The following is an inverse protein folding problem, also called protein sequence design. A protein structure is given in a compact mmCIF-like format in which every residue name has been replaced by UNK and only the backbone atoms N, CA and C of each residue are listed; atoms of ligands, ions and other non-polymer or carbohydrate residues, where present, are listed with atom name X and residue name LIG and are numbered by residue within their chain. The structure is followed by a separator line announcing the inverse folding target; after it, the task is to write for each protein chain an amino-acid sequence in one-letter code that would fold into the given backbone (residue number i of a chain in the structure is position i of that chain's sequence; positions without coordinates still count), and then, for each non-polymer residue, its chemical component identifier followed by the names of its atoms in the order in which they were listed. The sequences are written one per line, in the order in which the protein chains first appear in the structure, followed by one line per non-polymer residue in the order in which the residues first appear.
data_IF_652125696704
#
_entry.id   IF_652125696704
#
_cell.length_a   1.000
_cell.length_b   1.000
_cell.length_c   1.000
_cell.angle_alpha   90.00
_cell.angle_beta   90.00
_cell.angle_gamma   90.00
#
_symmetry.space_group_name_H-M   'P 1'
#
loop_
_entity.id
_entity.type
_entity.pdbx_description
1 polymer ?
#
# COMPACT_ATOMS: atom_id res chain seq x y z
N UNK A 1 -55.75 -5.03 -40.51
CA UNK A 1 -56.16 -3.52 -40.49
C UNK A 1 -56.28 -2.99 -39.23
N UNK A 2 -54.89 -2.04 -39.12
CA UNK A 2 -55.67 -0.18 -39.19
C UNK A 2 -54.32 -0.13 -39.01
N UNK A 3 -53.92 0.90 -39.70
CA UNK A 3 -52.80 2.26 -39.78
C UNK A 3 -52.59 2.90 -39.05
N UNK A 4 -51.48 3.79 -38.45
CA UNK A 4 -50.50 4.57 -38.98
C UNK A 4 -51.06 6.34 -38.22
N UNK A 5 -50.66 6.77 -37.71
CA UNK A 5 -50.29 8.17 -37.79
C UNK A 5 -49.21 8.43 -36.90
N UNK A 6 -48.93 9.43 -37.69
CA UNK A 6 -47.13 9.95 -37.80
C UNK A 6 -47.21 11.43 -37.08
N UNK A 7 -46.40 12.23 -36.44
CA UNK A 7 -45.47 13.25 -36.79
C UNK A 7 -45.94 14.77 -36.07
N UNK A 8 -45.43 15.90 -36.34
CA UNK A 8 -43.85 15.84 -36.05
C UNK A 8 -43.06 16.66 -35.23
N UNK A 9 -41.77 16.52 -35.19
CA UNK A 9 -40.75 18.29 -35.21
C UNK A 9 -40.70 19.19 -33.30
N UNK A 10 -39.81 19.24 -32.91
CA UNK A 10 -39.01 20.27 -33.00
C UNK A 10 -37.66 19.89 -31.97
N UNK A 11 -36.71 20.66 -33.30
CA UNK A 11 -35.32 20.67 -32.90
C UNK A 11 -35.12 21.84 -32.23
N UNK A 12 -33.63 21.89 -31.81
CA UNK A 12 -32.88 22.98 -30.40
C UNK A 12 -31.59 23.32 -31.85
N UNK A 13 -31.54 24.83 -32.01
CA UNK A 13 -30.41 24.99 -32.88
C UNK A 13 -29.23 25.59 -32.02
N UNK A 14 -28.36 25.77 -32.81
CA UNK A 14 -26.59 25.89 -32.44
C UNK A 14 -26.81 27.13 -32.13
N UNK A 15 -25.55 27.38 -31.12
CA UNK A 15 -25.07 28.34 -31.13
C UNK A 15 -23.51 28.06 -30.78
N UNK A 16 -22.53 28.47 -31.63
CA UNK A 16 -21.09 28.37 -31.13
C UNK A 16 -20.49 29.86 -31.13
N UNK A 17 -19.74 29.92 -29.97
CA UNK A 17 -18.83 30.98 -29.65
C UNK A 17 -17.40 30.73 -29.68
N UNK A 18 -16.74 31.03 -30.73
CA UNK A 18 -15.31 31.18 -30.91
C UNK A 18 -14.84 32.72 -30.23
N UNK A 19 -13.28 32.76 -29.37
CA UNK A 19 -12.87 33.89 -29.15
C UNK A 19 -11.83 33.26 -29.37
N UNK A 20 -11.13 33.99 -30.57
CA UNK A 20 -9.89 34.24 -31.07
C UNK A 20 -9.58 35.71 -30.65
N UNK A 21 -8.45 35.67 -30.70
CA UNK A 21 -7.64 37.44 -30.21
C UNK A 21 -6.30 37.01 -29.66
N UNK A 22 -5.09 37.23 -29.75
CA UNK A 22 -4.24 38.16 -30.70
C UNK A 22 -3.08 38.37 -31.07
N UNK A 23 -2.08 38.32 -31.47
CA UNK A 23 -0.62 38.61 -31.53
C UNK A 23 -0.48 39.77 -31.09
N UNK A 24 0.78 39.88 -30.42
CA UNK A 24 1.38 41.14 -30.79
C UNK A 24 3.25 40.76 -30.46
N UNK A 25 3.96 41.39 -31.59
CA UNK A 25 5.13 41.37 -32.03
C UNK A 25 5.89 42.21 -31.50
N UNK A 26 6.99 42.31 -30.58
CA UNK A 26 7.93 43.52 -30.29
C UNK A 26 9.33 43.08 -30.89
N UNK A 27 10.26 43.05 -31.78
CA UNK A 27 11.02 43.37 -32.06
C UNK A 27 12.19 44.80 -31.46
N UNK A 28 13.18 44.89 -30.62
CA UNK A 28 14.08 45.85 -30.53
C UNK A 28 15.69 45.54 -30.12
N UNK A 29 16.48 45.66 -30.76
CA UNK A 29 17.97 46.29 -31.09
C UNK A 29 18.98 45.74 -30.21
N UNK A 30 20.18 44.57 -30.91
CA UNK A 30 21.47 45.56 -31.13
C UNK A 30 22.05 46.44 -29.79
N UNK A 31 23.27 45.73 -29.31
CA UNK A 31 24.23 46.51 -29.32
C UNK A 31 25.65 45.82 -29.37
N UNK A 32 26.01 46.03 -29.97
CA UNK A 32 27.44 45.38 -30.47
C UNK A 32 28.38 46.08 -29.85
N UNK A 33 29.66 45.57 -29.37
CA UNK A 33 31.04 45.82 -29.49
C UNK A 33 31.79 44.74 -29.13
N UNK A 34 32.45 44.75 -29.89
CA UNK A 34 34.19 43.78 -30.07
C UNK A 34 35.22 43.50 -29.21
N UNK A 35 36.13 42.63 -30.05
CA UNK A 35 36.95 42.08 -28.73
C UNK A 35 38.44 43.11 -28.77
N UNK A 36 39.47 42.81 -27.84
CA UNK A 36 40.46 43.22 -28.19
C UNK A 36 41.66 42.70 -27.09
N UNK A 37 42.58 41.83 -28.09
CA UNK A 37 43.37 40.95 -28.23
C UNK A 37 44.87 41.74 -27.89
N UNK A 38 46.06 41.28 -26.97
CA UNK A 38 47.32 41.88 -26.73
C UNK A 38 48.07 42.75 -26.34
N UNK A 39 48.88 42.21 -25.53
CA UNK A 39 50.06 42.97 -25.37
C UNK A 39 50.89 41.97 -24.45
N UNK A 40 52.21 41.39 -24.69
CA UNK A 40 53.17 40.82 -24.06
C UNK A 40 54.70 41.81 -23.73
N UNK A 41 54.89 41.63 -22.65
CA UNK A 41 56.34 42.31 -22.11
C UNK A 41 56.76 41.08 -20.85
N UNK A 42 58.31 40.55 -21.16
CA UNK A 42 58.86 40.04 -20.55
C UNK A 42 59.70 40.48 -19.38
N UNK A 43 59.98 40.07 -18.27
CA UNK A 43 60.68 40.60 -17.33
C UNK A 43 61.24 40.15 -16.35
N UNK A 44 62.34 39.50 -15.38
CA UNK A 44 62.46 38.21 -14.58
C UNK A 44 62.56 38.69 -13.37
N UNK A 45 62.25 37.74 -12.33
CA UNK A 45 62.36 37.90 -11.16
C UNK A 45 62.21 37.15 -10.38
N UNK A 46 63.59 36.57 -9.55
CA UNK A 46 64.02 34.60 -9.55
C UNK A 46 63.36 34.72 -7.64
N UNK A 47 62.93 33.65 -7.07
CA UNK A 47 63.05 33.02 -6.05
C UNK A 47 61.82 33.17 -5.09
N UNK A 48 61.06 31.76 -4.05
CA UNK A 48 61.88 30.89 -3.88
C UNK A 48 60.40 29.86 -3.79
N UNK A 49 61.19 28.60 -4.38
CA UNK A 49 60.35 27.44 -3.62
C UNK A 49 59.04 27.22 -3.82
N UNK A 50 57.87 27.43 -4.15
CA UNK A 50 56.54 27.02 -4.09
C UNK A 50 56.86 25.47 -3.69
N UNK A 51 56.60 24.99 -2.56
CA UNK A 51 56.55 23.71 -2.19
C UNK A 51 54.95 23.51 -2.92
N UNK A 52 55.33 21.73 -3.69
CA UNK A 52 54.11 21.23 -4.55
C UNK A 52 53.16 21.14 -3.75
N UNK A 53 52.02 21.12 -3.35
CA UNK A 53 50.83 21.15 -2.90
C UNK A 53 50.35 20.36 -3.90
N UNK A 54 50.61 18.89 -2.94
CA UNK A 54 49.70 17.00 -3.71
C UNK A 54 48.09 18.05 -4.09
N UNK A 55 47.75 17.41 -5.43
CA UNK A 55 46.37 17.56 -5.29
C UNK A 55 45.68 16.97 -4.12
N UNK A 56 44.65 17.64 -3.87
CA UNK A 56 43.79 17.33 -2.78
C UNK A 56 42.73 16.58 -3.06
N UNK A 57 42.52 15.41 -2.84
CA UNK A 57 41.29 14.50 -3.31
C UNK A 57 40.49 15.09 -3.05
N UNK A 58 40.22 15.63 -4.68
CA UNK A 58 38.20 15.73 -4.64
C UNK A 58 37.31 15.22 -3.96
N UNK A 59 37.16 15.70 -2.97
CA UNK A 59 35.94 14.98 -2.12
C UNK A 59 34.85 15.59 -2.81
N UNK A 60 33.71 14.83 -3.76
CA UNK A 60 32.50 14.81 -4.42
C UNK A 60 32.09 15.30 -3.37
N UNK A 61 31.08 16.33 -3.59
CA UNK A 61 29.81 16.73 -3.09
C UNK A 61 28.73 15.67 -3.01
N UNK A 62 27.81 15.67 -1.69
CA UNK A 62 26.16 15.44 -2.52
C UNK A 62 25.66 14.29 -2.83
N UNK A 63 26.08 13.38 -2.42
CA UNK A 63 25.45 11.63 -2.65
C UNK A 63 24.63 11.51 -1.60
N UNK A 64 24.68 12.00 0.16
CA UNK A 64 24.03 12.02 0.86
C UNK A 64 22.25 12.43 0.90
N UNK A 65 22.22 13.85 0.05
CA UNK A 65 20.83 14.45 0.80
C UNK A 65 19.70 13.66 0.05
N UNK A 66 19.48 13.11 -1.26
CA UNK A 66 18.80 12.09 -1.87
C UNK A 66 18.55 10.70 -1.09
N UNK A 67 19.32 10.42 -0.65
CA UNK A 67 18.89 9.01 0.12
C UNK A 67 17.99 8.84 1.65
N UNK A 68 18.09 10.86 2.04
CA UNK A 68 17.41 10.44 3.34
C UNK A 68 15.93 10.58 2.85
N UNK A 69 15.95 11.57 1.52
CA UNK A 69 14.37 11.99 0.57
C UNK A 69 13.83 10.71 0.99
N UNK A 70 14.46 9.96 0.01
CA UNK A 70 13.84 8.57 -0.30
C UNK A 70 13.34 7.67 0.52
N UNK A 71 14.20 7.68 2.10
CA UNK A 71 14.36 6.83 3.08
C UNK A 71 12.31 7.87 3.53
N UNK A 72 12.57 8.83 3.79
CA UNK A 72 11.52 9.68 4.52
C UNK A 72 10.56 9.52 3.82
N UNK A 73 10.27 9.72 2.04
CA UNK A 73 9.09 8.93 1.23
C UNK A 73 8.41 7.80 1.60
N UNK A 74 9.44 6.84 1.83
CA UNK A 74 9.05 5.46 2.16
C UNK A 74 8.59 5.39 3.35
N UNK A 75 9.37 5.95 4.45
CA UNK A 75 8.28 6.56 5.83
C UNK A 75 7.19 6.99 6.17
N UNK A 76 6.63 7.89 5.12
CA UNK A 76 5.78 8.47 4.85
C UNK A 76 4.30 7.58 4.00
N UNK A 77 4.65 6.87 2.96
CA UNK A 77 4.02 5.72 2.39
C UNK A 77 3.62 4.91 3.27
N UNK A 78 3.90 4.32 4.69
CA UNK A 78 4.16 2.91 5.10
C UNK A 78 3.30 4.12 6.22
N UNK A 79 3.61 4.94 7.21
CA UNK A 79 2.64 5.68 7.70
C UNK A 79 1.02 5.53 7.37
N UNK A 80 0.97 6.07 6.11
CA UNK A 80 0.00 6.22 5.26
C UNK A 80 -0.71 4.66 5.46
N UNK A 81 0.31 3.79 4.62
CA UNK A 81 -0.52 2.47 4.45
C UNK A 81 -1.23 1.86 5.54
N UNK A 82 -0.29 2.09 6.64
CA UNK A 82 -1.08 1.67 8.49
C UNK A 82 -2.35 1.88 8.60
N UNK A 83 -2.22 3.57 8.57
CA UNK A 83 -3.71 4.56 8.74
C UNK A 83 -4.72 4.01 7.82
N UNK A 84 -4.54 3.87 6.40
CA UNK A 84 -5.19 3.37 5.59
C UNK A 84 -6.12 1.85 5.90
N UNK A 85 -5.14 0.93 6.01
CA UNK A 85 -5.47 -0.46 6.79
C UNK A 85 -6.45 -0.51 7.70
N UNK A 86 -6.11 0.21 8.59
CA UNK A 86 -6.44 0.37 10.01
C UNK A 86 -8.30 1.16 9.83
N UNK A 87 -8.58 1.88 8.97
CA UNK A 87 -9.67 2.24 8.67
C UNK A 87 -10.39 1.74 7.75
N UNK A 88 -9.73 0.88 6.83
CA UNK A 88 -10.71 -0.18 6.15
C UNK A 88 -10.64 -1.26 7.10
N UNK A 89 -10.05 -1.95 7.90
CA UNK A 89 -10.64 -2.61 9.18
C UNK A 89 -12.12 -1.93 10.25
N UNK A 90 -11.65 -0.82 10.58
CA UNK A 90 -12.73 -0.53 11.18
C UNK A 90 -13.93 -0.17 10.89
N UNK A 91 -13.74 0.29 9.54
CA UNK A 91 -15.23 0.12 8.37
C UNK A 91 -15.59 -1.73 8.20
N UNK A 92 -15.10 -2.24 7.91
CA UNK A 92 -15.70 -3.41 7.40
C UNK A 92 -16.24 -3.93 9.14
N UNK A 93 -15.71 -4.29 10.04
CA UNK A 93 -16.60 -3.98 11.49
C UNK A 93 -17.56 -3.35 11.56
N UNK A 94 -17.77 -2.85 10.92
CA UNK A 94 -19.25 -1.59 11.53
C UNK A 94 -19.55 -1.82 10.11
N UNK A 95 -19.65 -2.36 8.93
CA UNK A 95 -20.40 -2.95 7.95
C UNK A 95 -20.94 -4.63 7.56
N UNK A 96 -20.46 -5.78 8.76
CA UNK A 96 -20.63 -6.70 9.12
C UNK A 96 -19.76 -7.46 8.03
N UNK A 97 -18.44 -7.17 7.87
CA UNK A 97 -17.36 -7.43 7.19
C UNK A 97 -17.42 -6.87 5.26
N UNK A 98 -18.30 -6.21 5.29
CA UNK A 98 -18.47 -5.62 3.84
C UNK A 98 -17.09 -5.01 3.97
N UNK A 99 -16.84 -5.21 2.64
CA UNK A 99 -15.18 -4.02 2.08
C UNK A 99 -16.23 -2.55 1.73
N UNK A 100 -15.47 -1.86 1.43
CA UNK A 100 -15.90 -0.38 1.30
C UNK A 100 -15.64 -0.46 -0.63
N UNK A 101 -17.24 -0.02 -0.57
CA UNK A 101 -16.85 0.07 -2.30
C UNK A 101 -17.76 -0.99 -2.85
N UNK A 102 -18.18 -1.93 -1.69
CA UNK A 102 -18.93 -3.35 -2.13
C UNK A 102 -20.50 -2.88 -2.94
N UNK A 103 -20.76 -2.85 -4.30
CA UNK A 103 -21.89 -2.49 -4.74
C UNK A 103 -22.89 -3.50 -4.89
N UNK A 104 -24.26 -3.77 -4.83
CA UNK A 104 -25.28 -4.72 -4.94
C UNK A 104 -24.85 -6.00 -6.16
N UNK A 105 -24.36 -5.63 -7.05
CA UNK A 105 -23.37 -6.72 -7.86
C UNK A 105 -22.66 -7.56 -7.81
N UNK A 106 -21.82 -7.27 -6.16
CA UNK A 106 -21.01 -8.19 -5.48
C UNK A 106 -19.28 -7.51 -6.63
N UNK A 107 -19.72 -6.49 -6.86
CA UNK A 107 -18.53 -5.71 -7.41
C UNK A 107 -18.05 -4.15 -6.28
N UNK A 108 -16.57 -4.82 -6.30
CA UNK A 108 -16.32 -3.20 -5.69
C UNK A 108 -15.83 -1.96 -6.98
N UNK A 109 -16.18 -0.93 -6.72
CA UNK A 109 -16.24 0.77 -7.09
C UNK A 109 -14.72 1.60 -6.85
N UNK A 110 -14.29 1.49 -7.15
CA UNK A 110 -12.59 2.57 -6.56
C UNK A 110 -13.79 3.87 -6.16
N UNK A 111 -14.42 4.28 -6.78
CA UNK A 111 -15.08 5.71 -6.55
C UNK A 111 -16.04 5.72 -5.07
N UNK A 112 -16.54 4.71 -5.04
CA UNK A 112 -17.86 4.01 -3.81
C UNK A 112 -16.23 3.70 -3.01
N UNK A 113 -15.41 2.97 -2.73
CA UNK A 113 -14.22 2.69 -2.42
C UNK A 113 -13.77 3.89 -1.33
N UNK A 114 -13.57 5.44 -1.75
CA UNK A 114 -12.87 6.00 -1.62
C UNK A 114 -14.03 7.09 -0.76
N UNK A 115 -15.23 7.29 -1.62
CA UNK A 115 -16.44 7.59 -0.74
C UNK A 115 -16.49 7.02 0.30
N UNK A 116 -16.77 5.92 0.95
CA UNK A 116 -17.08 4.72 1.64
C UNK A 116 -16.18 5.13 2.71
N UNK A 117 -14.84 5.53 3.12
CA UNK A 117 -13.92 5.75 3.62
C UNK A 117 -14.04 7.40 3.93
N UNK A 118 -13.90 8.16 3.09
CA UNK A 118 -14.05 9.68 3.27
C UNK A 118 -15.24 10.50 3.75
N UNK A 119 -16.64 9.36 3.48
CA UNK A 119 -17.97 9.70 3.94
C UNK A 119 -18.64 9.45 4.85
N UNK A 120 -20.13 9.49 5.18
CA UNK A 120 -20.48 8.73 6.30
C UNK A 120 -21.54 8.02 5.59
N UNK A 121 -21.69 6.31 6.12
CA UNK A 121 -22.33 5.61 5.30
C UNK A 121 -23.40 5.17 6.85
N UNK A 122 -24.58 4.41 6.71
CA UNK A 122 -25.40 3.89 7.16
C UNK A 122 -24.59 2.07 7.15
N UNK A 123 -25.47 1.12 8.50
CA UNK A 123 -24.95 -0.39 8.51
C UNK A 123 -24.60 -1.22 7.36
N UNK A 124 -25.39 -0.45 5.59
CA UNK A 124 -25.27 -1.53 4.94
C UNK A 124 -24.54 -0.96 3.79
N UNK A 125 -22.98 0.40 4.66
CA UNK A 125 -22.50 0.55 3.80
C UNK A 125 -22.77 1.81 2.08
N UNK A 126 -24.58 2.61 2.61
CA UNK A 126 -24.90 3.10 1.97
C UNK A 126 -24.87 4.63 2.16
N UNK A 127 -24.31 5.40 1.35
CA UNK A 127 -24.58 7.02 2.15
C UNK A 127 -25.82 7.43 2.72
N UNK A 128 -25.01 7.78 4.26
CA UNK A 128 -26.07 7.86 4.86
C UNK A 128 -27.11 9.38 4.95
N UNK A 129 -28.61 8.83 4.96
CA UNK A 129 -29.48 9.61 4.95
C UNK A 129 -29.28 10.37 6.56
N UNK A 130 -30.03 11.94 6.35
CA UNK A 130 -30.48 12.48 7.40
C UNK A 130 -31.47 11.76 8.65
N UNK A 131 -30.38 11.65 9.52
CA UNK A 131 -31.26 11.62 11.21
C UNK A 131 -31.63 9.88 11.25
N UNK A 132 -30.88 9.03 10.81
CA UNK A 132 -29.75 7.45 10.64
C UNK A 132 -29.22 7.15 11.85
N UNK A 133 -28.93 6.66 12.23
CA UNK A 133 -27.07 6.03 12.73
C UNK A 133 -26.25 5.85 11.50
N UNK A 134 -25.25 6.38 11.86
CA UNK A 134 -23.78 6.84 10.76
C UNK A 134 -22.37 6.45 11.24
N UNK A 135 -22.37 5.68 10.17
CA UNK A 135 -20.48 5.26 10.65
C UNK A 135 -19.69 6.42 9.50
N UNK A 136 -18.51 6.62 9.90
CA UNK A 136 -17.80 7.20 9.61
C UNK A 136 -17.87 8.71 9.63
N UNK A 137 -16.79 9.64 8.84
CA UNK A 137 -16.19 9.33 8.46
C UNK A 137 -14.72 8.71 8.43
N UNK A 138 -14.08 8.16 8.05
CA UNK A 138 -12.93 6.95 8.52
C UNK A 138 -11.65 8.13 8.33
N UNK A 139 -11.43 8.16 7.40
CA UNK A 139 -10.70 9.39 6.51
C UNK A 139 -11.13 10.67 6.24
N UNK A 140 -10.64 11.64 6.88
CA UNK A 140 -10.49 13.13 6.72
C UNK A 140 -10.27 13.47 5.11
N UNK A 141 -9.33 12.80 4.33
CA UNK A 141 -8.78 12.98 3.08
C UNK A 141 -7.95 11.39 2.79
N UNK A 142 -7.98 10.82 1.52
CA UNK A 142 -7.18 9.92 1.32
C UNK A 142 -6.08 10.32 0.99
N UNK A 143 -4.91 9.42 1.58
CA UNK A 143 -3.28 10.01 1.95
C UNK A 143 -2.84 9.50 0.50
N UNK A 144 -2.11 10.63 -0.08
CA UNK A 144 -1.51 10.26 -1.31
C UNK A 144 -0.10 9.67 -1.00
N UNK A 145 0.26 8.34 -2.39
CA UNK A 145 1.48 7.78 -1.94
C UNK A 145 2.66 8.70 -2.37
N UNK A 146 3.54 9.41 -1.93
CA UNK A 146 4.48 9.57 -2.11
C UNK A 146 5.05 9.15 -3.62
N UNK A 147 5.01 8.20 -3.67
CA UNK A 147 5.69 7.41 -5.13
C UNK A 147 4.88 7.85 -6.21
N UNK A 148 3.90 7.87 -6.55
CA UNK A 148 3.00 8.20 -7.53
C UNK A 148 2.73 9.48 -8.01
N UNK A 149 3.33 10.30 -9.00
CA UNK A 149 2.73 11.84 -8.69
C UNK A 149 1.50 11.84 -9.37
N UNK A 150 1.03 13.44 -9.19
CA UNK A 150 -0.44 13.91 -9.66
C UNK A 150 -1.50 13.00 -9.18
N UNK A 151 -2.64 13.04 -9.50
CA UNK A 151 -3.89 13.25 -9.12
C UNK A 151 -3.76 11.33 -9.03
N UNK A 152 -2.72 10.87 -9.72
CA UNK A 152 -3.07 9.50 -9.36
C UNK A 152 -2.68 8.67 -8.49
N UNK A 153 -1.68 9.45 -7.55
CA UNK A 153 -1.26 9.53 -6.25
C UNK A 153 -2.84 9.00 -4.52
N UNK A 154 -3.75 9.74 -5.19
CA UNK A 154 -4.96 10.00 -4.34
C UNK A 154 -5.78 8.05 -4.66
N UNK A 155 -5.54 8.16 -6.34
CA UNK A 155 -6.56 7.06 -6.24
C UNK A 155 -6.10 5.62 -5.76
N UNK A 156 -7.33 4.95 -5.75
CA UNK A 156 -7.25 3.24 -5.38
C UNK A 156 -7.81 2.26 -6.71
N UNK A 157 -6.57 1.51 -7.13
CA UNK A 157 -7.27 0.44 -8.09
C UNK A 157 -7.71 -0.53 -7.35
N UNK A 158 -8.84 -1.00 -8.38
CA UNK A 158 -9.10 -2.15 -7.62
C UNK A 158 -9.07 -3.69 -8.48
N UNK A 159 -8.40 -4.47 -8.09
CA UNK A 159 -8.51 -5.83 -8.96
C UNK A 159 -8.32 -7.34 -8.18
N UNK A 160 -8.40 -8.34 -8.76
CA UNK A 160 -7.71 -9.73 -8.44
C UNK A 160 -6.18 -9.96 -8.80
N UNK A 161 -5.56 -10.56 -7.78
CA UNK A 161 -4.15 -10.89 -7.63
C UNK A 161 -3.40 -9.76 -7.56
N UNK A 162 -2.10 -10.02 -7.34
CA UNK A 162 -1.24 -9.17 -6.76
C UNK A 162 -0.70 -8.08 -7.12
N UNK A 163 -0.55 -6.72 -6.36
CA UNK A 163 -0.67 -5.41 -7.04
C UNK A 163 0.34 -5.39 -8.15
N UNK A 164 0.18 -4.52 -9.55
CA UNK A 164 0.83 -4.42 -10.04
C UNK A 164 2.20 -3.43 -10.23
N UNK A 165 1.94 -3.01 -9.75
CA UNK A 165 3.23 -2.07 -8.49
C UNK A 165 3.61 -0.98 -10.03
N UNK A 166 2.89 -0.93 -10.83
CA UNK A 166 2.93 0.49 -12.04
C UNK A 166 2.83 1.48 -12.49
N UNK A 167 2.27 2.18 -10.97
CA UNK A 167 1.94 3.71 -10.31
C UNK A 167 0.95 4.26 -10.82
N UNK A 168 -0.03 3.46 -11.94
CA UNK A 168 -1.21 4.16 -12.13
C UNK A 168 -2.11 4.77 -11.48
N UNK A 169 -2.05 4.19 -9.78
CA UNK A 169 -2.83 4.73 -8.89
C UNK A 169 -1.86 4.38 -8.11
N UNK A 170 -2.32 5.62 -6.68
CA UNK A 170 -1.66 5.81 -5.93
C UNK A 170 -1.75 4.05 -4.94
N UNK A 171 -2.95 3.55 -4.61
CA UNK A 171 -3.41 2.14 -3.85
C UNK A 171 -3.72 1.10 -4.90
N UNK A 172 -3.39 0.30 -4.16
CA UNK A 172 -4.07 -1.05 -4.76
C UNK A 172 -4.77 -1.87 -3.99
N UNK A 173 -6.22 -2.41 -4.00
CA UNK A 173 -7.16 -3.02 -3.19
C UNK A 173 -7.30 -4.62 -3.97
N UNK A 174 -6.38 -5.13 -3.19
CA UNK A 174 -6.22 -6.63 -4.34
C UNK A 174 -7.91 -7.18 -3.10
N UNK A 175 -8.99 -7.85 -4.47
CA UNK A 175 -10.38 -7.87 -4.45
C UNK A 175 -10.40 -9.68 -3.54
N UNK A 176 -9.15 -10.18 -3.87
CA UNK A 176 -8.91 -11.71 -3.73
C UNK A 176 -8.56 -11.65 -1.76
N UNK A 177 -7.79 -10.68 -1.56
CA UNK A 177 -7.18 -11.00 -0.08
C UNK A 177 -7.49 -9.23 0.86
N UNK A 178 -8.62 -8.69 0.10
CA UNK A 178 -8.93 -7.76 0.90
C UNK A 178 -7.79 -6.75 1.05
N UNK A 179 -6.72 -6.87 0.56
CA UNK A 179 -5.45 -6.21 1.21
C UNK A 179 -5.09 -5.29 0.48
N UNK A 180 -4.47 -3.79 1.30
CA UNK A 180 -4.51 -2.70 0.52
C UNK A 180 -2.92 -2.58 0.52
N UNK A 181 -2.36 -2.39 -1.02
CA UNK A 181 -0.86 -2.20 -0.84
C UNK A 181 -0.41 -0.57 -1.87
N UNK A 182 0.46 -0.56 -1.46
CA UNK A 182 0.96 0.82 -2.48
C UNK A 182 1.45 0.48 -3.99
N UNK A 183 0.61 1.45 -4.64
CA UNK A 183 1.08 0.90 -6.33
C UNK A 183 2.20 1.93 -6.95
N UNK A 184 3.17 1.06 -6.56
CA UNK A 184 4.30 1.75 -7.19
C UNK A 184 5.50 1.12 -7.65
N UNK A 185 6.34 1.88 -8.96
CA UNK A 185 7.68 0.58 -9.06
C UNK A 185 8.34 0.64 -8.15
N UNK A 186 8.42 -0.48 -7.90
CA UNK A 186 9.46 -1.10 -6.37
C UNK A 186 8.76 -2.08 -5.61
N UNK A 187 7.62 -1.49 -5.40
CA UNK A 187 6.74 -2.66 -4.73
C UNK A 187 6.35 -3.56 -5.95
N UNK A 188 6.93 -5.01 -5.27
CA UNK A 188 6.42 -6.03 -6.20
C UNK A 188 6.75 -7.26 -5.49
N UNK A 189 5.33 -8.03 -4.78
CA UNK A 189 5.18 -9.33 -4.37
C UNK A 189 6.02 -10.74 -4.75
N UNK A 190 6.77 -10.20 -5.75
CA UNK A 190 7.56 -11.19 -6.88
C UNK A 190 8.66 -11.68 -6.03
N UNK A 191 8.78 -12.56 -5.73
CA UNK A 191 10.05 -13.63 -4.98
C UNK A 191 11.49 -12.84 -5.57
N UNK A 192 12.62 -13.27 -4.53
CA UNK A 192 13.83 -12.87 -5.47
C UNK A 192 14.15 -13.88 -6.38
N UNK A 193 15.05 -13.54 -6.85
CA UNK A 193 15.72 -14.19 -8.28
C UNK A 193 14.60 -13.88 -9.81
N UNK A 194 15.05 -13.08 -10.33
CA UNK A 194 15.23 -13.23 -11.80
C UNK A 194 16.42 -12.27 -12.03
N UNK A 195 17.55 -12.78 -12.28
CA UNK A 195 18.81 -11.75 -12.75
C UNK A 195 18.35 -12.10 -13.78
N UNK A 196 17.93 -10.52 -14.32
CA UNK A 196 17.65 -10.26 -16.17
C UNK A 196 19.27 -10.02 -16.13
N UNK A 197 19.69 -10.79 -16.78
CA UNK A 197 21.00 -10.81 -17.23
C UNK A 197 21.17 -9.19 -18.52
N UNK A 198 22.16 -8.04 -18.25
CA UNK A 198 22.43 -7.40 -18.55
C UNK A 198 23.87 -6.65 -17.91
N UNK A 199 24.45 -6.98 -17.66
CA UNK A 199 26.36 -6.83 -17.70
C UNK A 199 26.53 -5.47 -16.71
N UNK A 200 27.00 -5.86 -15.69
CA UNK A 200 28.30 -5.02 -15.27
C UNK A 200 28.22 -3.86 -14.62
N UNK A 201 27.79 -3.67 -12.97
CA UNK A 201 28.51 -2.50 -12.57
C UNK A 201 28.31 -2.58 -10.64
N UNK A 202 28.72 -3.21 -10.21
CA UNK A 202 28.57 -3.45 -8.91
C UNK A 202 28.14 -2.12 -8.29
N UNK A 203 27.08 -1.47 -8.38
CA UNK A 203 26.37 -0.92 -7.30
C UNK A 203 25.86 -1.57 -6.08
N UNK A 204 26.86 -1.78 -4.55
CA UNK A 204 26.32 -2.05 -3.76
C UNK A 204 24.61 -1.30 -3.36
N UNK A 205 24.28 -2.52 -3.05
CA UNK A 205 22.59 -2.07 -2.65
C UNK A 205 22.90 -1.22 -1.30
N UNK A 206 21.77 -0.29 -1.07
CA UNK A 206 21.82 0.33 0.46
C UNK A 206 21.26 -1.38 0.77
N UNK A 207 21.63 -1.61 1.70
CA UNK A 207 20.76 -3.15 2.26
C UNK A 207 19.61 -2.90 3.44
N UNK A 208 20.09 -1.65 4.02
CA UNK A 208 19.60 -1.12 5.06
C UNK A 208 17.77 -0.73 5.03
N UNK A 209 17.81 0.12 3.77
CA UNK A 209 16.46 0.91 3.59
C UNK A 209 15.51 -0.19 2.71
N UNK A 210 15.76 -1.42 2.64
CA UNK A 210 15.07 -2.52 2.27
C UNK A 210 14.38 -3.24 3.37
N UNK A 211 15.50 -3.51 4.07
CA UNK A 211 14.84 -4.41 5.51
C UNK A 211 14.28 -3.45 6.37
N UNK A 212 14.07 -1.80 6.70
CA UNK A 212 13.09 -0.88 7.56
C UNK A 212 12.11 -1.20 6.41
N UNK A 213 11.96 -1.33 5.29
CA UNK A 213 10.45 -1.17 4.50
C UNK A 213 9.67 -2.42 4.97
N UNK A 214 10.46 -3.58 4.60
CA UNK A 214 10.05 -5.17 4.98
C UNK A 214 9.65 -5.20 6.20
N UNK A 215 10.58 -4.53 7.14
CA UNK A 215 9.88 -4.20 8.91
C UNK A 215 8.76 -3.53 9.07
N UNK A 216 8.78 -2.40 8.43
CA UNK A 216 7.15 -1.92 8.46
C UNK A 216 6.06 -2.68 7.63
N UNK A 217 6.07 -3.19 6.93
CA UNK A 217 5.63 -4.53 5.74
C UNK A 217 5.44 -5.57 7.02
N UNK A 218 5.79 -5.89 7.72
CA UNK A 218 5.62 -7.27 8.85
C UNK A 218 4.54 -6.60 9.81
N UNK A 219 5.10 -5.41 10.62
CA UNK A 219 4.47 -4.38 11.43
C UNK A 219 3.06 -4.67 10.79
N UNK A 220 2.44 -3.75 9.65
CA UNK A 220 1.59 -3.69 8.98
C UNK A 220 0.89 -5.31 8.79
N UNK A 221 1.03 -6.09 8.31
CA UNK A 221 0.52 -7.38 8.21
C UNK A 221 0.08 -8.40 9.77
N UNK A 222 1.17 -7.81 10.43
CA UNK A 222 0.90 -8.40 11.93
C UNK A 222 -0.70 -7.59 12.60
N UNK A 223 -0.66 -6.06 12.80
CA UNK A 223 -1.47 -5.40 12.76
C UNK A 223 -2.92 -5.92 12.28
N UNK A 224 -2.72 -6.56 11.07
CA UNK A 224 -3.72 -6.83 10.39
C UNK A 224 -4.71 -8.21 10.93
N UNK A 225 -3.53 -9.35 10.78
CA UNK A 225 -3.80 -10.63 10.99
C UNK A 225 -4.10 -10.64 13.02
N UNK A 226 -3.28 -9.59 14.06
CA UNK A 226 -3.80 -9.23 15.15
C UNK A 226 -5.85 -8.63 15.38
N UNK A 227 -6.27 -7.61 14.22
CA UNK A 227 -7.04 -7.13 14.29
C UNK A 227 -7.99 -8.30 13.56
N UNK A 228 -7.92 -9.15 13.02
CA UNK A 228 -8.72 -10.42 12.83
C UNK A 228 -8.83 -11.33 13.76
N UNK A 229 -7.88 -11.60 14.16
CA UNK A 229 -8.20 -12.84 15.43
C UNK A 229 -8.93 -12.06 16.36
N UNK A 230 -8.62 -10.84 17.11
CA UNK A 230 -9.72 -9.72 18.16
C UNK A 230 -10.91 -10.32 17.54
N UNK A 231 -11.37 -9.51 16.26
CA UNK A 231 -12.40 -9.61 15.26
C UNK A 231 -13.44 -11.02 15.42
N UNK A 232 -12.27 -12.09 15.40
CA UNK A 232 -13.37 -13.28 14.83
C UNK A 232 -13.49 -14.03 16.98
N UNK A 233 -12.58 -13.74 17.68
CA UNK A 233 -12.66 -13.55 18.80
C UNK A 233 -14.15 -13.08 19.70
N UNK A 234 -14.38 -11.69 18.95
CA UNK A 234 -15.44 -11.09 19.93
C UNK A 234 -16.37 -11.87 19.26
N UNK A 235 -16.60 -12.52 18.37
CA UNK A 235 -17.88 -13.45 16.92
C UNK A 235 -18.00 -14.74 17.45
N UNK A 236 -17.02 -14.62 18.58
CA UNK A 236 -17.13 -16.42 18.89
C UNK A 236 -16.74 -16.40 20.45
N UNK A 237 -17.22 -15.84 20.64
CA UNK A 237 -17.45 -15.94 22.66
C UNK A 237 -16.17 -15.76 23.16
N UNK A 238 -15.45 -15.07 22.90
CA UNK A 238 -13.76 -14.82 23.20
C UNK A 238 -13.28 -16.39 23.09
N UNK A 239 -13.62 -17.58 22.12
CA UNK A 239 -12.94 -18.30 21.88
C UNK A 239 -11.53 -17.70 20.80
N UNK A 240 -10.48 -17.97 21.30
CA UNK A 240 -9.50 -18.10 19.71
C UNK A 240 -9.54 -19.32 18.54
N UNK A 241 -9.19 -18.81 17.71
CA UNK A 241 -9.00 -19.45 16.10
C UNK A 241 -8.63 -20.79 16.91
N UNK A 242 -8.79 -21.71 15.73
CA UNK A 242 -7.86 -23.14 16.23
C UNK A 242 -8.04 -23.78 17.57
N UNK A 243 -8.98 -23.41 17.84
CA UNK A 243 -9.34 -24.16 19.56
C UNK A 243 -10.05 -25.27 19.30
N UNK A 244 -9.65 -26.60 19.58
CA UNK A 244 -10.76 -28.20 20.01
C UNK A 244 -11.49 -27.89 20.92
N UNK A 245 -12.24 -29.19 20.68
CA UNK A 245 -13.62 -29.55 22.18
C UNK A 245 -12.19 -29.64 23.80
N UNK A 246 -11.28 -29.83 23.49
CA UNK A 246 -10.34 -30.26 24.57
C UNK A 246 -9.75 -28.94 24.96
N UNK A 247 -9.95 -28.08 24.52
CA UNK A 247 -9.23 -26.98 24.15
C UNK A 247 -7.87 -26.92 23.91
N UNK A 248 -7.47 -27.39 23.51
CA UNK A 248 -6.22 -27.83 22.95
C UNK A 248 -6.14 -26.61 21.30
N UNK A 249 -5.12 -25.85 21.15
CA UNK A 249 -5.16 -25.11 19.62
C UNK A 249 -4.17 -25.77 18.67
N UNK A 250 -5.26 -26.15 17.34
CA UNK A 250 -3.71 -26.87 16.69
C UNK A 250 -3.88 -25.64 15.30
N UNK A 251 -2.54 -25.72 14.62
CA UNK A 251 -2.66 -24.50 13.33
C UNK A 251 -2.93 -25.21 12.40
N UNK A 252 -3.46 -26.28 11.73
CA UNK A 252 -4.48 -26.34 10.70
C UNK A 252 -5.74 -25.83 10.97
N UNK A 253 -6.55 -26.22 12.24
CA UNK A 253 -7.46 -25.07 12.32
C UNK A 253 -7.55 -23.92 12.33
N UNK A 254 -6.49 -23.59 13.14
CA UNK A 254 -6.12 -21.97 13.32
C UNK A 254 -6.43 -21.03 11.97
N UNK A 255 -5.45 -21.76 10.72
CA UNK A 255 -6.03 -21.27 9.58
C UNK A 255 -7.06 -21.89 8.75
N UNK A 256 -7.62 -22.90 8.90
CA UNK A 256 -9.32 -22.99 8.91
C UNK A 256 -10.20 -21.96 9.02
N UNK A 257 -9.62 -21.75 10.24
CA UNK A 257 -11.18 -21.08 11.42
C UNK A 257 -10.60 -19.23 10.75
N UNK A 258 -9.67 -18.56 10.87
CA UNK A 258 -9.45 -17.76 9.99
C UNK A 258 -9.80 -17.42 8.36
N UNK A 259 -9.45 -18.40 7.58
CA UNK A 259 -9.54 -18.25 6.08
C UNK A 259 -11.14 -18.85 5.59
N UNK A 260 -11.71 -19.40 6.38
CA UNK A 260 -13.04 -20.45 6.26
C UNK A 260 -14.02 -20.03 7.05
N UNK A 261 -15.32 -19.84 6.52
CA UNK A 261 -16.43 -19.39 7.06
C UNK A 261 -16.89 -20.57 8.43
N UNK A 262 -16.83 -19.87 9.69
CA UNK A 262 -17.27 -20.49 11.19
C UNK A 262 -18.94 -20.41 11.78
N UNK A 263 -19.11 -21.15 12.37
CA UNK A 263 -20.66 -20.66 13.09
C UNK A 263 -19.83 -20.27 14.59
N UNK A 264 -21.00 -19.78 15.49
CA UNK A 264 -20.88 -18.56 16.98
C UNK A 264 -19.58 -19.49 17.80
N UNK A 265 -19.73 -21.28 17.44
CA UNK A 265 -19.00 -21.99 18.66
C UNK A 265 -17.12 -22.08 18.12
N UNK A 266 -16.99 -21.72 16.75
CA UNK A 266 -15.78 -21.66 16.07
C UNK A 266 -15.79 -23.09 15.31
N UNK A 267 -17.34 -23.95 14.60
CA UNK A 267 -16.78 -24.80 13.51
C UNK A 267 -17.30 -24.71 12.42
N UNK A 268 -16.62 -25.08 11.92
CA UNK A 268 -16.54 -24.98 10.34
C UNK A 268 -18.31 -25.33 9.60
N UNK A 269 -18.45 -24.23 9.04
CA UNK A 269 -20.13 -24.61 8.20
C UNK A 269 -19.76 -23.97 6.99
N UNK A 270 -20.69 -24.65 6.39
CA UNK A 270 -21.25 -23.98 4.52
C UNK A 270 -21.21 -22.30 4.77
N UNK A 271 -20.59 -21.57 3.90
CA UNK A 271 -21.16 -20.26 3.51
C UNK A 271 -22.82 -20.33 3.23
N UNK A 272 -22.95 -19.85 4.07
CA UNK A 272 -24.98 -18.84 4.11
C UNK A 272 -25.13 -18.09 5.39
N UNK A 273 -26.20 -17.49 5.59
CA UNK A 273 -26.39 -16.86 6.52
C UNK A 273 -26.44 -17.06 8.15
N UNK A 274 -25.92 -17.63 8.45
CA UNK A 274 -25.37 -18.21 9.71
C UNK A 274 -23.58 -18.00 10.14
N UNK A 275 -23.07 -18.62 8.60
CA UNK A 275 -21.24 -18.62 8.94
C UNK A 275 -21.03 -17.03 8.93
N UNK A 276 -20.05 -16.72 10.04
CA UNK A 276 -19.02 -16.11 10.86
C UNK A 276 -17.95 -16.27 9.68
N UNK A 277 -17.36 -15.00 9.83
CA UNK A 277 -15.91 -15.24 8.68
C UNK A 277 -16.34 -14.94 6.95
N UNK A 278 -15.48 -15.38 6.59
CA UNK A 278 -14.06 -15.63 6.50
C UNK A 278 -13.06 -14.48 6.61
N UNK A 279 -12.12 -14.52 7.88
CA UNK A 279 -11.74 -13.00 8.44
C UNK A 279 -10.46 -12.65 7.77
N UNK A 280 -9.08 -13.96 7.26
CA UNK A 280 -8.84 -13.55 6.05
C UNK A 280 -9.28 -14.31 4.77
N UNK A 281 -8.62 -13.87 3.96
CA UNK A 281 -8.24 -14.37 2.77
C UNK A 281 -8.24 -15.41 2.33
N UNK A 282 -6.44 -14.90 2.35
CA UNK A 282 -5.65 -15.97 2.64
C UNK A 282 -4.57 -15.11 3.82
N UNK A 283 -3.31 -15.95 4.26
CA UNK A 283 -2.03 -15.49 5.29
C UNK A 283 -1.39 -15.11 4.42
N UNK A 284 -1.32 -13.44 5.35
CA UNK A 284 -0.04 -12.79 5.02
C UNK A 284 1.32 -13.27 4.71
N UNK A 285 2.08 -12.84 3.68
CA UNK A 285 3.74 -13.64 3.40
C UNK A 285 4.77 -12.53 4.59
N UNK A 286 5.10 -13.25 5.32
CA UNK A 286 6.15 -12.57 6.26
C UNK A 286 7.19 -12.89 5.05
N UNK A 287 8.17 -11.62 5.18
CA UNK A 287 9.38 -11.41 3.98
C UNK A 287 10.27 -11.64 4.77
N UNK A 288 10.85 -12.39 5.98
CA UNK A 288 12.04 -12.44 6.63
C UNK A 288 12.15 -14.06 6.56
N UNK A 289 10.95 -15.02 5.99
CA UNK A 289 11.21 -16.01 6.23
C UNK A 289 11.26 -17.07 5.02
N UNK A 290 11.61 -18.25 4.40
CA UNK A 290 11.54 -18.94 3.45
C UNK A 290 9.90 -18.85 2.71
N UNK A 291 10.27 -18.25 1.22
CA UNK A 291 8.77 -18.32 0.42
C UNK A 291 7.94 -19.67 0.45
N UNK A 292 8.44 -21.01 1.13
CA UNK A 292 7.73 -22.27 1.11
C UNK A 292 6.75 -22.16 2.18
N UNK A 293 7.41 -21.56 3.23
CA UNK A 293 6.51 -21.38 4.46
C UNK A 293 6.36 -19.99 5.36
N UNK A 294 6.42 -18.78 4.01
CA UNK A 294 5.98 -17.51 5.03
C UNK A 294 4.55 -17.33 4.67
N UNK A 295 3.49 -17.93 4.63
CA UNK A 295 2.35 -18.18 5.02
C UNK A 295 2.10 -18.83 6.02
N UNK A 296 2.49 -19.86 6.62
CA UNK A 296 2.12 -20.99 7.36
C UNK A 296 2.14 -20.22 8.93
N UNK A 297 1.39 -21.16 9.89
CA UNK A 297 1.32 -20.65 11.00
C UNK A 297 1.99 -21.44 12.10
N UNK A 298 2.56 -21.63 12.86
CA UNK A 298 2.83 -22.57 13.72
C UNK A 298 2.35 -21.96 15.23
N UNK A 299 1.98 -23.12 16.02
CA UNK A 299 1.20 -23.11 17.30
C UNK A 299 1.69 -23.57 18.25
N UNK A 300 1.95 -23.04 19.25
CA UNK A 300 2.67 -23.55 20.94
C UNK A 300 2.75 -22.43 21.73
N UNK A 301 3.78 -23.15 22.93
CA UNK A 301 4.00 -22.04 24.12
C UNK A 301 4.72 -21.38 24.13
N UNK A 302 5.10 -20.10 24.49
CA UNK A 302 5.98 -19.23 24.59
C UNK A 302 7.37 -19.70 25.22
N UNK A 303 8.59 -19.77 24.49
CA UNK A 303 8.61 -18.12 23.68
C UNK A 303 8.43 -18.70 22.25
N UNK A 304 7.90 -17.83 21.46
CA UNK A 304 8.22 -17.67 19.88
C UNK A 304 9.42 -18.12 19.65
N UNK A 305 9.76 -19.47 18.91
CA UNK A 305 11.23 -20.42 18.84
C UNK A 305 12.07 -19.51 17.60
N UNK A 306 11.16 -18.49 16.90
CA UNK A 306 12.49 -17.56 16.05
C UNK A 306 12.60 -18.40 15.34
N UNK A 307 12.48 -19.70 14.55
CA UNK A 307 13.30 -20.79 14.31
C UNK A 307 13.20 -20.80 12.33
N UNK A 308 12.09 -19.94 12.00
CA UNK A 308 11.93 -19.50 10.35
C UNK A 308 11.59 -20.82 9.85
N UNK A 309 10.84 -21.97 10.56
CA UNK A 309 10.51 -22.80 10.16
C UNK A 309 9.01 -22.69 9.72
N UNK A 310 8.27 -21.34 9.86
CA UNK A 310 6.71 -21.00 9.54
C UNK A 310 7.17 -19.65 9.59
N UNK A 311 6.00 -18.75 8.65
CA UNK A 311 6.32 -17.29 8.73
C UNK A 311 5.27 -16.67 9.47
N UNK A 312 4.86 -17.69 10.60
CA UNK A 312 3.86 -16.81 11.80
C UNK A 312 4.22 -17.92 13.28
N UNK A 313 3.76 -17.35 14.16
CA UNK A 313 3.59 -18.07 15.37
C UNK A 313 2.56 -17.56 16.25
N UNK A 314 1.72 -18.32 16.43
CA UNK A 314 0.67 -17.83 17.46
C UNK A 314 0.83 -18.75 18.78
N UNK A 315 0.81 -17.72 19.47
CA UNK A 315 1.29 -18.23 21.18
C UNK A 315 -0.45 -18.74 22.03
N UNK A 316 -0.38 -19.87 22.49
CA UNK A 316 -2.10 -20.45 22.69
C UNK A 316 -2.04 -19.91 24.71
N UNK A 317 -1.29 -19.54 24.72
CA UNK A 317 -1.34 -19.24 27.06
C UNK A 317 -1.27 -17.83 26.64
N UNK A 318 -1.32 -16.90 25.84
CA UNK A 318 -1.49 -15.77 26.07
C UNK A 318 -2.25 -14.68 24.39
N UNK A 319 -2.56 -16.05 23.67
CA UNK A 319 -3.21 -15.64 22.50
C UNK A 319 -2.06 -14.24 21.23
N UNK A 320 -0.61 -14.41 21.79
CA UNK A 320 0.35 -13.48 21.23
C UNK A 320 0.15 -13.99 19.65
N UNK A 321 0.01 -13.14 18.91
CA UNK A 321 0.64 -13.26 17.31
C UNK A 321 2.00 -12.88 17.20
N UNK A 322 3.16 -13.53 16.54
CA UNK A 322 3.97 -12.78 16.23
C UNK A 322 4.43 -13.29 14.85
N UNK A 323 5.74 -12.96 14.25
CA UNK A 323 6.64 -13.69 13.39
C UNK A 323 7.79 -14.22 14.06
N UNK A 324 8.06 -16.02 13.28
CA UNK A 324 8.36 -16.75 13.60
C UNK A 324 10.03 -16.73 12.90
N UNK A 325 10.58 -15.69 12.99
CA UNK A 325 11.92 -15.21 12.75
C UNK A 325 12.78 -14.74 13.99
N UNK A 326 14.32 -15.08 13.81
CA UNK A 326 15.11 -14.65 14.87
C UNK A 326 15.15 -13.37 15.31
N UNK A 327 14.77 -12.37 14.26
CA UNK A 327 14.84 -11.14 14.38
C UNK A 327 13.62 -10.06 15.16
N UNK A 328 12.56 -10.98 15.07
CA UNK A 328 11.22 -10.10 14.70
C UNK A 328 9.78 -10.81 16.10
N UNK A 329 10.62 -11.86 16.57
CA UNK A 329 9.79 -13.05 17.47
C UNK A 329 9.19 -12.71 18.48
N UNK A 330 9.74 -11.55 18.97
CA UNK A 330 9.14 -10.05 20.19
C UNK A 330 7.67 -9.36 19.71
N UNK A 331 8.54 -9.26 18.52
CA UNK A 331 6.75 -8.22 17.94
C UNK A 331 5.79 -8.50 17.26
#
# INVERSE_FOLDING_TARGET
MYESSKGPSRAPVVMAVAIALGLAVGIVAFCRLRPSTLHAAAGPRTGPRQRTAAPAPSLAPAAAPAANVEAARQRSMLSSLQTLRSQVVLYTMQHNGAPPGLQANGGIDPDDFIRDLTGRTDAAGLPAAAGGRTFGPYLQAMAANPFVEGPASLRVTIGPGPCPGDGTSGWYYETDTQALYPNHPGWSLQSPLRPSASTGQVRRRPARVSDEAREAVLKSDLQLVRSQIELYRAQHVDLPPGRQADGSIDAADFERDLLGPTDRDGRAVARGGRALGPYLQRMPVNPFVDASVCRTVKVGPLPCPGDGTSGWYYETGTGRFSANDAAHKHW
#
